data_IF_987394276656
#
_entry.id   IF_987394276656
#
_cell.length_a   1.000
_cell.length_b   1.000
_cell.length_c   1.000
_cell.angle_alpha   90.00
_cell.angle_beta   90.00
_cell.angle_gamma   90.00
#
_symmetry.space_group_name_H-M   'P 1'
#
loop_
_entity.id
_entity.type
_entity.pdbx_description
1 polymer ?
#
# COMPACT_ATOMS: atom_id res chain seq x y z
N UNK A 1 -7.43 -6.71 -22.80
CA UNK A 1 -6.60 -5.21 -22.21
C UNK A 1 -7.33 -4.32 -21.06
N UNK A 2 -7.16 -6.03 -20.05
CA UNK A 2 -8.04 -5.28 -18.70
C UNK A 2 -7.45 -5.36 -17.54
N UNK A 3 -6.42 -5.78 -17.42
CA UNK A 3 -5.26 -5.80 -16.41
C UNK A 3 -4.88 -4.44 -15.30
N UNK A 4 -4.77 -3.30 -16.84
CA UNK A 4 -5.08 -1.95 -15.83
C UNK A 4 -5.97 -1.08 -15.29
N UNK A 5 -6.97 -1.58 -15.94
CA UNK A 5 -8.30 -1.14 -15.34
C UNK A 5 -8.85 -1.52 -13.78
N UNK A 6 -8.53 -2.70 -13.63
CA UNK A 6 -8.85 -3.21 -12.37
C UNK A 6 -7.16 -3.04 -11.26
N UNK A 7 -6.15 -3.49 -11.77
CA UNK A 7 -5.18 -2.82 -10.83
C UNK A 7 -5.60 -1.23 -10.53
N UNK A 8 -5.49 -0.12 -11.29
CA UNK A 8 -6.40 1.37 -11.13
C UNK A 8 -7.15 1.05 -10.01
N UNK A 9 -8.31 0.28 -10.21
CA UNK A 9 -9.34 0.42 -8.94
C UNK A 9 -9.39 0.23 -8.19
N UNK A 10 -8.67 -1.02 -7.83
CA UNK A 10 -7.47 -1.55 -6.28
C UNK A 10 -6.61 -0.69 -6.21
N UNK A 11 -6.33 -0.24 -6.31
CA UNK A 11 -5.29 0.92 -5.85
C UNK A 11 -5.76 1.83 -5.41
N UNK A 12 -7.41 2.48 -5.94
CA UNK A 12 -7.67 3.57 -5.55
C UNK A 12 -8.67 3.22 -4.04
N UNK A 13 -9.17 1.98 -4.02
CA UNK A 13 -9.91 1.52 -3.13
C UNK A 13 -8.50 1.35 -1.81
N UNK A 14 -7.59 1.26 -2.12
CA UNK A 14 -6.64 0.93 -0.64
C UNK A 14 -5.98 2.25 -0.51
N UNK A 15 -5.97 3.61 -1.40
CA UNK A 15 -5.92 4.32 -0.93
C UNK A 15 -7.24 5.00 -0.71
N UNK A 16 -7.99 5.21 -0.78
CA UNK A 16 -9.04 5.47 0.24
C UNK A 16 -9.50 5.17 1.29
N UNK A 17 -9.39 3.23 1.84
CA UNK A 17 -9.32 3.24 3.10
C UNK A 17 -8.01 3.36 3.90
N UNK A 18 -7.34 4.03 3.36
CA UNK A 18 -5.90 4.56 4.18
C UNK A 18 -6.01 5.89 3.90
N UNK A 19 -6.12 6.55 4.99
CA UNK A 19 -5.62 7.93 4.51
C UNK A 19 -3.98 8.41 4.95
N UNK A 20 -3.83 9.09 3.82
CA UNK A 20 -2.34 9.31 3.81
C UNK A 20 -1.69 7.98 3.25
N UNK A 21 -1.69 6.92 2.27
CA UNK A 21 -0.99 5.80 2.12
C UNK A 21 -1.41 6.23 0.11
N UNK A 22 -0.63 5.77 -0.59
CA UNK A 22 -0.65 6.24 -2.06
C UNK A 22 -0.32 4.86 -2.24
N UNK A 23 -1.38 3.97 -2.93
CA UNK A 23 -1.16 2.71 -3.47
C UNK A 23 -1.10 2.68 -4.83
N UNK A 24 -0.56 1.78 -5.66
CA UNK A 24 -0.13 1.85 -7.12
C UNK A 24 0.25 0.27 -7.82
N UNK A 25 -0.06 -0.13 -9.12
CA UNK A 25 0.61 -1.58 -8.86
C UNK A 25 2.14 -1.30 -10.31
N UNK A 26 3.17 -1.75 -10.00
CA UNK A 26 3.90 -1.50 -10.14
C UNK A 26 4.37 -2.27 -11.86
N UNK A 27 3.52 -2.43 -12.65
CA UNK A 27 3.98 -3.10 -14.22
C UNK A 27 5.06 -3.39 -14.37
N UNK A 28 6.09 -2.81 -14.29
CA UNK A 28 7.58 -3.15 -14.42
C UNK A 28 7.89 -4.53 -13.35
N UNK A 29 7.95 -4.28 -12.18
CA UNK A 29 8.09 -4.96 -10.77
C UNK A 29 6.70 -6.14 -11.20
N UNK A 30 5.69 -6.15 -11.29
CA UNK A 30 4.73 -7.54 -11.21
C UNK A 30 4.27 -7.08 -9.88
N UNK A 31 4.59 -6.21 -8.70
CA UNK A 31 3.96 -5.83 -7.52
C UNK A 31 3.43 -4.74 -7.40
N UNK A 32 3.03 -4.91 -6.30
CA UNK A 32 1.87 -4.02 -5.03
C UNK A 32 2.57 -3.35 -4.28
N UNK A 33 2.61 -1.87 -4.51
CA UNK A 33 3.18 -1.05 -3.38
C UNK A 33 2.24 0.50 -2.83
N UNK A 34 2.65 0.36 -1.91
CA UNK A 34 2.25 1.73 -1.01
C UNK A 34 3.44 2.28 -0.56
N UNK A 35 3.30 3.82 -0.47
CA UNK A 35 3.80 4.63 0.53
C UNK A 35 3.02 4.99 1.52
N UNK A 36 3.38 5.42 2.62
CA UNK A 36 2.85 5.37 3.59
C UNK A 36 3.38 6.66 4.36
N UNK A 37 2.89 7.76 4.90
CA UNK A 37 3.65 9.36 5.57
C UNK A 37 2.92 9.18 6.87
N UNK A 38 4.22 8.44 7.56
CA UNK A 38 3.70 8.44 8.84
C UNK A 38 4.39 9.77 9.54
N UNK A 39 4.05 10.20 10.65
CA UNK A 39 4.66 11.18 11.92
C UNK A 39 6.42 11.12 11.18
N UNK A 40 6.73 10.12 11.98
CA UNK A 40 8.23 9.73 12.34
C UNK A 40 8.69 9.59 10.33
N UNK A 41 8.54 9.59 9.41
CA UNK A 41 8.88 9.59 8.05
C UNK A 41 7.88 8.66 7.05
N UNK A 42 7.97 9.27 5.40
CA UNK A 42 7.70 8.14 4.84
C UNK A 42 8.48 6.77 4.87
N UNK A 43 7.34 5.10 4.38
CA UNK A 43 7.67 4.43 4.24
C UNK A 43 6.88 3.57 2.76
N UNK A 44 8.03 3.38 2.53
CA UNK A 44 7.65 2.60 1.25
C UNK A 44 7.32 0.87 1.51
N UNK A 45 6.29 0.17 1.10
CA UNK A 45 6.08 -1.02 1.36
C UNK A 45 5.92 -1.58 -0.07
N UNK A 46 6.07 -2.95 -0.66
CA UNK A 46 5.78 -4.01 -1.56
C UNK A 46 5.30 -5.33 -1.22
N UNK A 47 4.28 -5.51 -1.84
CA UNK A 47 4.04 -7.11 -1.98
C UNK A 47 3.72 -7.28 -3.51
N UNK A 48 3.68 -9.08 -3.38
CA UNK A 48 3.28 -9.94 -4.58
C UNK A 48 1.76 -9.19 -4.81
N UNK A 49 1.11 -9.02 -3.88
CA UNK A 49 -0.69 -9.69 -4.21
C UNK A 49 -1.13 -7.83 -3.05
N UNK A 50 -2.49 -7.79 -3.36
CA UNK A 50 -3.09 -6.71 -2.74
C UNK A 50 -3.11 -7.00 -1.41
N UNK A 51 -4.03 -8.30 -1.25
CA UNK A 51 -4.20 -8.52 0.44
C UNK A 51 -3.14 -8.34 1.25
N UNK A 52 -2.08 -8.98 0.61
CA UNK A 52 -0.58 -8.66 1.26
C UNK A 52 -0.50 -7.39 1.72
N UNK A 53 -0.33 -6.39 0.61
CA UNK A 53 -0.30 -5.27 0.58
C UNK A 53 -0.74 -4.21 1.68
N UNK A 54 -2.35 -5.01 1.75
CA UNK A 54 -3.59 -4.70 2.55
C UNK A 54 -2.83 -4.60 4.64
N UNK A 55 -2.47 -5.91 4.35
CA UNK A 55 -2.28 -6.32 5.88
C UNK A 55 -1.25 -5.90 6.05
N UNK A 56 -0.09 -5.56 5.73
CA UNK A 56 1.81 -4.73 5.54
C UNK A 56 0.79 -3.14 6.17
N UNK A 57 -0.09 -2.46 5.47
CA UNK A 57 -0.39 -1.23 5.64
C UNK A 57 -0.76 -0.97 6.85
N UNK A 58 -1.47 -2.34 7.28
CA UNK A 58 -2.82 -1.91 8.44
C UNK A 58 -1.85 -2.50 10.00
N UNK A 59 -0.93 -3.50 9.70
CA UNK A 59 0.09 -3.57 10.85
C UNK A 59 1.20 -2.47 10.50
N UNK A 60 1.58 -1.67 9.89
CA UNK A 60 2.69 -0.74 9.62
C UNK A 60 1.88 0.41 10.72
N UNK A 61 0.30 1.04 10.43
CA UNK A 61 -0.48 2.02 10.92
C UNK A 61 -0.92 1.46 12.63
N UNK A 62 -1.28 0.65 12.38
CA UNK A 62 -1.43 -0.27 14.37
C UNK A 62 -0.26 -0.36 15.02
N UNK A 63 1.20 -0.03 14.56
CA UNK A 63 1.99 -0.08 15.39
C UNK A 63 2.74 1.08 16.27
N UNK A 64 1.92 2.02 16.95
CA UNK A 64 2.59 2.42 18.09
C UNK A 64 3.74 2.46 18.99
N UNK A 65 4.13 0.99 19.55
CA UNK A 65 4.28 0.62 20.65
C UNK A 65 6.02 0.30 20.44
N UNK A 66 6.65 -0.23 19.90
CA UNK A 66 7.54 -1.27 19.62
C UNK A 66 9.19 -0.32 19.18
N UNK A 67 8.95 1.16 19.37
CA UNK A 67 10.01 1.99 19.27
C UNK A 67 10.48 2.83 21.58
N UNK A 68 10.39 1.57 21.72
CA UNK A 68 11.27 1.79 23.28
C UNK A 68 12.88 1.19 23.31
#
# INVERSE_FOLDING_TARGET
MSGNAETKRAARVLTEMFPGVQAWYGEATGEWWAMISLPTGDRLLSAPDVHQLREQITLTRAWPWHQR
#
